data_IF_836853220009
#
_entry.id   IF_836853220009
#
_cell.length_a   1.000
_cell.length_b   1.000
_cell.length_c   1.000
_cell.angle_alpha   90.00
_cell.angle_beta   90.00
_cell.angle_gamma   90.00
#
_symmetry.space_group_name_H-M   'P 1'
#
loop_
_entity.id
_entity.type
_entity.pdbx_description
1 polymer ?
#
# COMPACT_ATOMS: atom_id res chain seq x y z
N UNK A 1 -12.13 -13.14 8.88
CA UNK A 1 -10.78 -12.51 8.62
C UNK A 1 -9.87 -13.09 8.46
N UNK A 2 -8.75 -13.06 9.45
CA UNK A 2 -7.77 -13.83 9.22
C UNK A 2 -7.76 -15.42 9.09
N UNK A 3 -8.19 -16.13 9.52
CA UNK A 3 -8.41 -17.65 9.34
C UNK A 3 -8.79 -18.08 8.13
N UNK A 4 -9.92 -17.55 7.47
CA UNK A 4 -10.57 -17.78 6.42
C UNK A 4 -9.85 -17.10 5.24
N UNK A 5 -10.28 -15.99 5.48
CA UNK A 5 -9.58 -14.66 4.30
C UNK A 5 -8.18 -14.96 3.78
N UNK A 6 -7.08 -15.29 4.57
CA UNK A 6 -5.67 -15.08 4.69
C UNK A 6 -5.35 -16.39 5.19
N UNK A 7 -5.08 -16.97 5.93
CA UNK A 7 -4.96 -17.81 5.96
C UNK A 7 -4.75 -19.60 5.05
N UNK A 8 -5.88 -19.38 5.53
CA UNK A 8 -6.61 -20.90 4.35
C UNK A 8 -6.66 -20.13 2.58
N UNK A 9 -6.12 -19.28 2.62
CA UNK A 9 -5.48 -18.63 1.27
C UNK A 9 -3.96 -18.44 0.96
N UNK A 10 -3.41 -18.81 1.51
CA UNK A 10 -2.38 -19.06 1.61
C UNK A 10 -0.94 -18.46 2.30
N UNK A 11 -1.55 -17.20 3.41
CA UNK A 11 -0.81 -15.68 3.99
C UNK A 11 -0.11 -16.47 4.91
N UNK A 12 0.76 -16.39 5.17
CA UNK A 12 1.82 -17.38 6.23
C UNK A 12 2.93 -16.62 7.12
N UNK A 13 3.02 -15.41 6.38
CA UNK A 13 3.87 -14.97 7.63
C UNK A 13 3.33 -14.26 8.70
N UNK A 14 4.32 -14.69 9.68
CA UNK A 14 3.35 -14.46 10.85
C UNK A 14 3.25 -12.68 11.64
N UNK A 15 4.36 -11.87 11.01
CA UNK A 15 4.09 -10.56 11.12
C UNK A 15 2.87 -10.29 10.40
N UNK A 16 2.82 -10.04 8.94
CA UNK A 16 1.70 -9.95 8.50
C UNK A 16 0.33 -9.84 9.50
N UNK A 17 0.19 -11.10 9.55
CA UNK A 17 -0.73 -12.02 10.24
C UNK A 17 -1.14 -11.09 11.53
N UNK A 18 -0.72 -10.77 12.20
CA UNK A 18 -0.36 -10.15 13.27
C UNK A 18 -0.97 -8.63 13.13
N UNK A 19 -0.41 -8.08 12.18
CA UNK A 19 -0.28 -6.77 11.81
C UNK A 19 -1.81 -6.77 11.43
N UNK A 20 -2.34 -7.38 10.69
CA UNK A 20 -3.92 -7.73 10.06
C UNK A 20 -4.50 -7.88 11.09
N UNK A 21 -4.00 -8.51 12.40
CA UNK A 21 -5.36 -8.61 13.42
C UNK A 21 -5.34 -7.59 14.42
N UNK A 22 -4.37 -6.59 14.57
CA UNK A 22 -4.57 -5.62 15.53
C UNK A 22 -4.38 -4.42 14.66
N UNK A 23 -5.03 -4.15 13.21
CA UNK A 23 -4.93 -2.67 12.85
C UNK A 23 -6.69 -2.95 12.81
N UNK A 24 -7.30 -2.48 13.26
CA UNK A 24 -8.47 -2.35 13.57
C UNK A 24 -9.66 -1.65 11.83
N UNK A 25 -9.77 -2.47 11.23
CA UNK A 25 -10.33 -2.27 9.55
C UNK A 25 -11.63 -1.04 9.72
N UNK A 26 -12.25 -1.50 10.61
CA UNK A 26 -13.22 -0.72 10.41
C UNK A 26 -13.16 0.99 10.74
N UNK A 27 -12.16 1.15 11.09
CA UNK A 27 -11.98 2.35 11.78
C UNK A 27 -11.44 3.35 10.32
N UNK A 28 -10.81 1.99 9.27
CA UNK A 28 -10.59 3.68 8.51
C UNK A 28 -11.78 2.96 7.05
N UNK A 29 -13.32 3.08 7.23
CA UNK A 29 -14.22 2.79 6.46
C UNK A 29 -15.32 3.57 6.96
N UNK A 30 -16.11 4.33 5.64
CA UNK A 30 -16.97 5.35 6.02
C UNK A 30 -17.72 4.54 7.21
N UNK A 31 -18.91 5.31 7.78
CA UNK A 31 -20.03 4.65 9.05
C UNK A 31 -21.03 3.79 8.50
N UNK A 32 -21.18 4.19 7.38
CA UNK A 32 -22.10 3.31 6.38
C UNK A 32 -21.63 2.45 6.01
N UNK A 33 -20.58 1.97 5.82
CA UNK A 33 -19.88 0.76 5.46
C UNK A 33 -18.94 -0.46 6.27
N UNK A 34 -19.37 0.16 7.55
CA UNK A 34 -18.53 -0.47 8.99
C UNK A 34 -18.21 -2.01 9.36
N UNK A 35 -20.13 -2.55 9.03
CA UNK A 35 -20.37 -4.10 9.03
C UNK A 35 -20.23 -4.74 8.04
N UNK A 36 -19.71 -4.34 7.20
CA UNK A 36 -18.97 -4.60 6.02
C UNK A 36 -17.66 -4.83 6.10
N UNK A 37 -17.05 -4.26 6.85
CA UNK A 37 -15.22 -3.95 7.05
C UNK A 37 -14.18 -5.35 7.17
N UNK A 38 -14.94 -6.26 7.66
CA UNK A 38 -13.77 -7.73 7.25
C UNK A 38 -14.26 -8.05 6.62
N UNK A 39 -15.41 -8.01 5.77
CA UNK A 39 -15.93 -8.91 4.30
C UNK A 39 -14.73 -8.68 3.61
N UNK A 40 -14.12 -9.99 3.03
CA UNK A 40 -13.24 -10.05 2.03
C UNK A 40 -13.44 -8.96 0.67
N UNK A 41 -13.56 -8.31 0.43
CA UNK A 41 -13.64 -7.06 -0.78
C UNK A 41 -13.30 -5.83 -0.79
N UNK A 42 -13.25 -5.13 -1.74
CA UNK A 42 -13.38 -3.94 -1.61
C UNK A 42 -14.76 -2.70 -1.21
N UNK A 43 -14.26 -1.76 -0.52
CA UNK A 43 -15.10 -0.93 -0.01
C UNK A 43 -15.06 0.42 -0.16
N UNK A 44 -15.88 1.38 -0.68
CA UNK A 44 -15.95 2.49 -1.01
C UNK A 44 -15.67 3.10 0.13
N UNK A 45 -14.59 4.29 -0.14
CA UNK A 45 -14.37 5.47 0.67
C UNK A 45 -14.49 7.07 -0.08
N UNK A 46 -15.50 7.07 -0.96
CA UNK A 46 -15.79 8.41 -1.29
C UNK A 46 -14.63 8.56 -2.67
N UNK A 47 -15.26 9.61 -3.20
CA UNK A 47 -14.43 9.99 -4.36
C UNK A 47 -13.97 9.89 -5.45
N UNK A 48 -14.67 8.25 -5.88
CA UNK A 48 -14.07 7.09 -6.97
C UNK A 48 -13.07 5.96 -6.15
N UNK A 49 -13.22 6.46 -4.76
CA UNK A 49 -11.78 5.55 -4.40
C UNK A 49 -12.34 3.91 -3.53
N UNK A 50 -11.51 3.38 -3.25
CA UNK A 50 -12.05 2.03 -2.72
C UNK A 50 -10.78 2.05 -1.37
N UNK A 51 -11.06 1.04 0.14
CA UNK A 51 -9.95 0.78 0.21
C UNK A 51 -9.88 -0.97 0.38
N UNK A 52 -8.77 -1.24 -0.40
CA UNK A 52 -8.36 -2.28 -1.09
C UNK A 52 -8.99 -3.29 0.02
N UNK A 53 -9.54 -5.05 -0.87
CA UNK A 53 -9.96 -6.23 0.33
C UNK A 53 -8.88 -6.75 0.78
N UNK A 54 -9.10 -7.20 2.04
CA UNK A 54 -8.29 -7.28 3.25
C UNK A 54 -6.86 -8.59 2.49
N UNK A 55 -7.64 -9.64 1.70
CA UNK A 55 -6.54 -10.48 1.36
C UNK A 55 -5.66 -9.99 0.33
N UNK A 56 -5.86 -8.69 -0.65
CA UNK A 56 -4.92 -8.08 -1.25
C UNK A 56 -4.05 -7.56 -0.23
N UNK A 57 -4.18 -6.84 0.82
CA UNK A 57 -3.56 -6.09 1.58
C UNK A 57 -2.86 -7.06 2.01
N UNK A 58 -3.30 -7.99 2.83
CA UNK A 58 -1.79 -9.24 2.54
C UNK A 58 -1.23 -9.77 2.35
N UNK A 59 -1.70 -10.02 1.19
CA UNK A 59 -1.03 -10.62 -0.21
C UNK A 59 0.20 -9.55 -0.35
N UNK A 60 0.23 -8.12 -0.94
CA UNK A 60 0.95 -7.36 -0.92
C UNK A 60 2.24 -7.30 0.11
N UNK A 61 1.70 -7.52 1.20
CA UNK A 61 2.55 -6.83 2.52
C UNK A 61 3.16 -7.98 2.68
N UNK A 62 2.79 -9.71 2.03
CA UNK A 62 3.28 -10.61 2.52
C UNK A 62 4.41 -11.06 1.28
N UNK A 63 4.32 -10.66 0.03
CA UNK A 63 5.45 -9.99 -0.92
C UNK A 63 6.60 -9.52 -0.64
N UNK A 64 6.24 -8.55 -0.59
CA UNK A 64 7.00 -7.18 -0.44
C UNK A 64 8.08 -8.02 1.23
N UNK A 65 7.99 -8.95 2.09
CA UNK A 65 8.19 -9.86 3.05
C UNK A 65 9.13 -8.27 4.16
N UNK A 66 8.01 -7.39 4.20
CA UNK A 66 8.81 -6.39 5.64
C UNK A 66 9.26 -7.07 6.70
N UNK A 67 10.60 -5.72 7.03
CA UNK A 67 11.12 -5.92 7.98
C UNK A 67 11.07 -5.07 9.23
N UNK A 68 11.90 -5.18 10.14
CA UNK A 68 11.50 -4.04 11.79
C UNK A 68 12.09 -2.87 11.08
N UNK A 69 13.64 -2.49 10.22
CA UNK A 69 14.26 -1.98 10.16
C UNK A 69 13.92 -0.64 8.42
N UNK A 70 12.60 -1.54 8.21
CA UNK A 70 12.40 -1.26 6.63
C UNK A 70 11.52 0.14 6.71
N UNK A 71 12.00 0.93 5.94
CA UNK A 71 11.56 2.37 5.48
C UNK A 71 10.46 2.21 4.65
N UNK A 72 8.89 2.39 4.36
CA UNK A 72 7.93 2.30 3.07
C UNK A 72 8.06 3.13 2.63
N UNK A 73 7.97 3.69 1.37
CA UNK A 73 6.52 4.58 0.56
C UNK A 73 5.65 3.87 0.02
N UNK A 74 4.69 4.16 0.72
CA UNK A 74 3.29 3.95 -0.03
C UNK A 74 2.55 5.37 -1.43
N UNK A 75 2.37 4.53 -2.39
CA UNK A 75 1.66 5.40 -3.00
C UNK A 75 0.41 5.47 -3.30
N UNK A 76 -0.65 6.28 -2.69
CA UNK A 76 -1.77 6.35 -2.93
C UNK A 76 -2.90 5.79 -1.43
N UNK A 77 -2.36 6.54 -0.49
CA UNK A 77 -2.34 6.55 1.09
C UNK A 77 -4.35 5.77 1.10
N UNK A 78 -5.54 6.32 0.56
CA UNK A 78 -6.52 6.43 0.10
C UNK A 78 -7.26 6.96 1.81
N UNK A 79 -7.56 5.15 2.58
CA UNK A 79 -7.98 5.65 4.00
C UNK A 79 -7.15 5.69 4.88
N UNK A 80 -5.57 5.29 4.89
CA UNK A 80 -4.71 5.13 5.60
C UNK A 80 -4.77 3.29 6.00
N UNK A 81 -5.22 2.86 5.70
CA UNK A 81 -5.31 1.07 6.42
C UNK A 81 -4.28 0.34 5.51
N UNK A 82 -3.54 0.44 4.66
CA UNK A 82 -2.09 -0.32 4.46
C UNK A 82 -1.06 0.14 4.89
N UNK A 83 -1.08 1.74 4.99
CA UNK A 83 -0.55 2.60 6.02
C UNK A 83 0.34 1.87 7.10
N UNK A 84 -1.01 1.69 7.73
CA UNK A 84 -1.26 1.27 9.48
C UNK A 84 -0.91 -0.49 9.90
N UNK A 85 -1.29 -0.78 8.87
CA UNK A 85 -0.56 -2.51 8.28
C UNK A 85 0.75 -2.38 8.44
N UNK A 86 1.16 -1.49 7.46
CA UNK A 86 3.01 -1.64 7.47
C UNK A 86 3.32 -0.94 8.70
N UNK A 87 2.85 0.07 9.70
CA UNK A 87 3.12 0.49 10.60
C UNK A 87 3.27 -0.32 11.94
N UNK A 88 2.71 -1.41 12.01
CA UNK A 88 2.59 -2.44 12.62
C UNK A 88 4.39 -2.97 12.64
N UNK A 89 4.65 -3.06 11.09
CA UNK A 89 6.11 -4.11 11.07
C UNK A 89 7.35 -3.45 11.08
N UNK A 90 7.21 -2.10 10.33
CA UNK A 90 8.15 -1.60 10.11
C UNK A 90 8.90 -0.08 10.95
N UNK A 91 9.85 0.41 10.21
CA UNK A 91 10.03 1.27 11.24
C UNK A 91 9.88 2.50 11.04
N UNK A 92 9.54 3.17 9.38
CA UNK A 92 8.58 4.49 9.35
C UNK A 92 7.57 3.78 8.07
N UNK A 93 6.95 4.57 7.69
CA UNK A 93 5.63 4.50 6.82
C UNK A 93 5.76 5.80 6.10
N UNK A 94 6.04 6.22 4.70
CA UNK A 94 5.88 7.18 4.07
C UNK A 94 4.74 7.45 3.04
N UNK A 95 3.40 7.97 3.12
CA UNK A 95 2.57 7.74 2.76
C UNK A 95 1.83 8.81 1.43
N UNK A 96 1.37 8.84 0.41
CA UNK A 96 1.39 10.23 -0.41
C UNK A 96 -0.06 9.95 -0.88
N UNK A 97 -0.95 11.08 -0.91
CA UNK A 97 -2.52 11.09 -1.43
C UNK A 97 -2.65 12.43 -2.00
N UNK A 98 -3.21 12.04 -3.07
CA UNK A 98 -3.34 13.16 -4.56
C UNK A 98 -4.87 14.19 -3.65
N UNK A 99 -5.66 13.16 -3.60
CA UNK A 99 -7.16 13.79 -3.09
C UNK A 99 -7.24 14.15 -1.53
N UNK A 100 -7.14 16.03 -1.48
CA UNK A 100 -7.37 16.06 0.23
C UNK A 100 -8.25 15.66 0.99
N UNK A 101 -9.51 15.88 0.64
CA UNK A 101 -10.59 15.09 1.43
C UNK A 101 -10.07 13.68 1.86
N UNK A 102 -9.31 12.79 1.28
CA UNK A 102 -8.99 11.74 1.93
C UNK A 102 -7.61 11.51 2.55
N UNK A 103 -6.62 12.40 2.18
CA UNK A 103 -5.62 12.55 2.44
C UNK A 103 -5.93 13.42 4.28
N UNK A 104 -6.58 14.38 4.57
CA UNK A 104 -6.80 14.80 5.72
C UNK A 104 -7.79 13.60 6.47
N UNK A 105 -8.47 12.99 6.02
CA UNK A 105 -9.36 11.90 6.85
C UNK A 105 -8.32 10.86 7.10
N UNK A 106 -7.25 10.40 6.18
CA UNK A 106 -6.43 9.33 6.65
C UNK A 106 -5.51 9.64 8.05
N UNK A 107 -4.75 11.18 7.55
CA UNK A 107 -4.09 11.53 8.24
C UNK A 107 -4.56 11.99 10.15
N UNK A 108 -5.60 12.54 10.26
CA UNK A 108 -6.71 12.31 11.15
C UNK A 108 -7.15 11.01 12.09
N UNK A 109 -7.46 9.97 11.10
CA UNK A 109 -7.69 8.70 11.51
C UNK A 109 -5.98 8.37 12.22
N UNK A 110 -5.22 7.92 11.43
CA UNK A 110 -4.06 7.56 12.00
C UNK A 110 -3.34 8.10 13.28
N UNK A 111 -3.61 9.22 13.09
CA UNK A 111 -3.19 10.31 14.44
C UNK A 111 -4.42 9.91 15.89
N UNK A 112 -5.34 9.73 15.45
CA UNK A 112 -6.15 9.45 16.27
C UNK A 112 -5.93 7.98 17.13
N UNK A 113 -5.40 6.87 15.79
CA UNK A 113 -5.18 5.43 16.26
C UNK A 113 -3.55 5.55 17.24
N UNK A 114 -3.27 6.77 17.13
CA UNK A 114 -1.25 7.22 17.94
C UNK A 114 -0.30 6.42 17.14
N UNK A 115 -0.65 6.15 15.49
CA UNK A 115 0.47 6.40 15.01
C UNK A 115 1.43 7.31 14.46
N UNK A 116 3.04 6.70 15.72
CA UNK A 116 3.79 8.29 15.42
C UNK A 116 4.79 7.94 13.97
N UNK A 117 4.73 6.40 13.68
CA UNK A 117 5.94 6.13 12.54
C UNK A 117 5.58 6.25 11.20
N UNK A 118 4.01 7.09 10.59
CA UNK A 118 3.48 7.21 9.30
C UNK A 118 3.60 8.69 8.98
N UNK A 119 4.10 9.11 8.02
CA UNK A 119 4.35 10.44 7.51
C UNK A 119 3.61 10.65 6.19
N UNK A 120 2.52 11.41 6.39
CA UNK A 120 1.36 11.52 5.17
C UNK A 120 1.99 12.48 4.64
N UNK A 121 2.11 12.78 3.03
CA UNK A 121 1.83 14.13 2.38
C UNK A 121 0.75 13.81 1.56
N UNK A 122 -0.29 15.27 0.90
CA UNK A 122 -0.56 15.72 0.29
C UNK A 122 0.38 16.33 -1.06
N UNK A 123 -0.03 15.13 -2.38
CA UNK A 123 1.14 14.96 -3.54
C UNK A 123 0.81 14.13 -4.31
N UNK A 124 1.57 14.34 -5.77
CA UNK A 124 1.54 13.79 -6.64
C UNK A 124 2.18 12.39 -6.34
N UNK A 125 1.85 11.19 -6.47
CA UNK A 125 2.62 9.83 -6.34
C UNK A 125 3.37 9.94 -7.26
N UNK A 126 3.25 10.18 -8.73
CA UNK A 126 4.00 9.89 -9.59
C UNK A 126 5.65 10.56 -9.56
N UNK A 127 5.58 11.68 -8.43
CA UNK A 127 7.31 11.98 -8.28
C UNK A 127 7.63 11.20 -7.07
N UNK A 128 6.78 10.39 -5.99
CA UNK A 128 7.18 10.35 -5.12
C UNK A 128 7.77 10.82 -4.21
N UNK A 129 8.73 10.75 -3.23
CA UNK A 129 8.99 11.71 -1.86
C UNK A 129 10.86 11.40 -1.83
N UNK A 130 11.35 12.36 -2.77
CA UNK A 130 12.47 12.07 -2.99
C UNK A 130 13.71 12.39 -2.04
N UNK A 131 13.58 13.49 -1.19
CA UNK A 131 13.63 14.23 0.15
C UNK A 131 13.97 13.06 1.44
N UNK A 132 12.94 11.70 1.05
CA UNK A 132 12.67 10.63 2.06
C UNK A 132 13.40 9.47 1.72
N UNK A 133 13.47 9.26 0.20
CA UNK A 133 14.85 8.30 -0.15
C UNK A 133 15.77 7.74 0.15
N UNK A 134 16.32 6.80 -0.03
CA UNK A 134 16.12 5.55 -0.47
C UNK A 134 15.22 5.24 0.55
N UNK A 135 14.30 4.26 0.10
CA UNK A 135 13.05 3.38 0.51
C UNK A 135 13.36 1.63 0.26
N UNK A 136 13.25 1.57 1.26
CA UNK A 136 13.21 -0.32 1.59
C UNK A 136 12.35 -1.31 0.64
N UNK A 137 10.79 -0.59 0.84
CA UNK A 137 9.66 -1.20 -0.19
C UNK A 137 8.96 0.02 -0.49
N UNK A 138 8.36 -0.13 -1.58
CA UNK A 138 7.40 0.80 -2.41
C UNK A 138 6.57 -0.18 -2.52
N UNK A 139 5.30 0.55 -2.32
CA UNK A 139 3.82 -0.19 -2.57
C UNK A 139 2.99 0.71 -3.80
N UNK A 140 2.20 0.28 -4.18
CA UNK A 140 1.76 1.16 -5.19
C UNK A 140 -0.04 0.81 -4.87
N UNK A 141 -0.90 1.50 -4.27
CA UNK A 141 -2.58 0.86 -3.76
C UNK A 141 -2.96 1.41 -5.08
N UNK A 142 -2.75 1.95 -6.23
CA UNK A 142 -3.28 2.40 -7.22
C UNK A 142 -2.78 1.98 -8.25
N UNK A 143 -3.20 1.97 -9.58
CA UNK A 143 -2.59 1.34 -11.15
C UNK A 143 -1.84 2.87 -11.80
N UNK A 144 -0.35 2.71 -12.26
CA UNK A 144 -0.21 3.55 -12.69
C UNK A 144 -0.49 3.25 -14.08
N UNK A 145 -1.21 4.65 -15.27
CA UNK A 145 -1.92 4.57 -16.48
C UNK A 145 -0.86 3.68 -17.47
N UNK A 146 0.11 3.50 -17.96
CA UNK A 146 1.11 3.06 -18.81
C UNK A 146 2.17 2.24 -17.84
N UNK A 147 3.05 2.48 -17.32
CA UNK A 147 4.54 2.27 -16.53
C UNK A 147 4.49 2.27 -15.05
N UNK A 148 4.75 2.11 -14.15
CA UNK A 148 5.71 2.22 -13.10
C UNK A 148 6.66 3.83 -13.34
N UNK A 149 5.74 4.65 -12.55
CA UNK A 149 7.27 5.49 -13.03
C UNK A 149 8.81 5.85 -12.37
N UNK A 150 9.56 6.23 -13.53
CA UNK A 150 11.06 6.25 -13.38
C UNK A 150 10.99 6.96 -12.04
N UNK A 151 10.99 8.29 -11.59
CA UNK A 151 11.19 8.63 -10.55
C UNK A 151 10.84 8.17 -9.22
N UNK A 152 10.11 6.86 -9.05
CA UNK A 152 9.89 6.31 -7.91
C UNK A 152 10.37 5.14 -7.62
N UNK A 153 10.75 4.86 -9.07
CA UNK A 153 11.71 3.50 -9.46
C UNK A 153 13.36 3.64 -8.59
N UNK A 154 13.56 5.05 -9.21
CA UNK A 154 14.89 5.34 -8.60
C UNK A 154 15.13 5.80 -7.05
N UNK A 155 13.96 6.03 -6.49
CA UNK A 155 13.76 5.59 -4.99
C UNK A 155 14.03 4.48 -4.38
N UNK A 156 13.79 3.40 -4.41
CA UNK A 156 14.30 2.28 -4.26
C UNK A 156 15.79 1.88 -3.94
N UNK A 157 15.65 1.70 -3.19
CA UNK A 157 17.01 1.06 -2.50
C UNK A 157 17.49 0.22 -2.77
N UNK A 158 19.06 -0.29 -2.95
CA UNK A 158 19.58 -1.87 -3.50
C UNK A 158 19.21 -2.94 -2.09
N UNK A 159 18.74 -3.98 -2.87
CA UNK A 159 17.84 -4.76 -2.09
C UNK A 159 16.72 -4.93 -1.73
N UNK A 160 16.60 -3.46 -2.25
CA UNK A 160 14.86 -3.49 -2.30
C UNK A 160 13.80 -3.94 -2.66
N UNK A 161 12.18 -4.00 -2.67
CA UNK A 161 11.40 -4.28 -3.34
C UNK A 161 10.15 -3.24 -3.16
N UNK A 162 9.24 -3.38 -5.01
CA UNK A 162 8.63 -2.72 -4.97
C UNK A 162 7.19 -3.71 -5.53
N UNK A 163 6.28 -3.19 -4.86
CA UNK A 163 5.11 -3.65 -5.81
C UNK A 163 3.94 -2.83 -6.34
N UNK A 164 3.30 -3.12 -7.72
CA UNK A 164 2.79 -2.35 -8.12
C UNK A 164 1.45 -3.36 -9.20
N UNK A 165 0.52 -2.43 -8.81
CA UNK A 165 -0.80 -3.05 -10.37
C UNK A 165 -0.29 -2.70 -11.63
N UNK A 166 -0.46 -3.97 -12.40
CA UNK A 166 0.31 -2.96 -13.94
C UNK A 166 -0.88 -3.44 -15.10
N UNK A 167 -0.62 -2.50 -15.96
CA UNK A 167 -1.77 -2.80 -16.79
C UNK A 167 -3.05 -1.80 -16.96
N UNK A 168 -3.76 -2.00 -18.30
CA UNK A 168 -5.23 -0.80 -17.96
C UNK A 168 -6.47 -1.70 -18.20
N UNK A 169 -6.50 -2.89 -18.58
CA UNK A 169 -8.13 -3.36 -19.25
C UNK A 169 -7.92 -4.51 -17.74
N UNK A 170 -6.63 -5.23 -17.82
CA UNK A 170 -6.48 -6.33 -17.36
C UNK A 170 -5.44 -5.97 -16.44
N UNK A 171 -5.57 -5.97 -15.39
CA UNK A 171 -4.21 -5.35 -14.11
C UNK A 171 -3.45 -7.09 -13.79
N UNK A 172 -2.33 -7.15 -13.39
CA UNK A 172 -1.66 -7.91 -12.31
C UNK A 172 -0.65 -7.29 -11.53
N UNK A 173 -0.75 -7.64 -10.67
CA UNK A 173 0.35 -7.38 -9.63
C UNK A 173 1.68 -7.81 -9.91
N UNK A 174 2.70 -7.09 -9.77
CA UNK A 174 4.19 -7.10 -10.46
C UNK A 174 4.85 -6.99 -9.08
N UNK A 175 6.24 -7.73 -9.07
CA UNK A 175 7.19 -7.48 -7.65
C UNK A 175 7.99 -7.12 -8.25
N UNK A 176 8.99 -6.09 -8.04
CA UNK A 176 10.41 -5.64 -8.68
C UNK A 176 11.16 -5.96 -7.60
N UNK A 177 12.28 -6.38 -7.79
CA UNK A 177 13.37 -6.56 -6.79
C UNK A 177 14.36 -5.68 -7.24
N UNK A 178 15.27 -4.84 -6.47
CA UNK A 178 16.44 -4.05 -7.20
C UNK A 178 17.38 -4.88 -6.79
N UNK A 179 18.67 -5.79 -7.18
CA UNK A 179 19.72 -6.24 -6.36
C UNK A 179 20.66 -5.37 -6.07
N UNK A 180 21.74 -5.65 -5.52
CA UNK A 180 22.95 -5.20 -5.12
C UNK A 180 23.73 -4.46 -5.80
N UNK A 181 23.75 -4.85 -7.57
CA UNK A 181 24.45 -4.07 -8.41
C UNK A 181 23.59 -2.91 -9.14
N UNK A 182 22.07 -3.20 -8.76
CA UNK A 182 21.24 -1.66 -8.99
C UNK A 182 20.26 -2.42 -10.15
N UNK A 183 20.43 -3.75 -10.44
CA UNK A 183 19.52 -4.12 -11.62
C UNK A 183 18.13 -4.17 -11.24
N UNK A 184 17.31 -4.13 -11.76
CA UNK A 184 16.12 -4.60 -11.61
C UNK A 184 15.38 -5.95 -12.39
N UNK A 185 14.48 -6.60 -11.04
CA UNK A 185 14.08 -8.00 -11.58
C UNK A 185 12.68 -7.86 -11.51
N UNK A 186 11.70 -8.48 -12.16
CA UNK A 186 10.39 -8.20 -12.72
C UNK A 186 9.88 -9.81 -12.15
N UNK A 187 8.76 -9.75 -11.38
CA UNK A 187 8.54 -11.21 -11.30
C UNK A 187 6.62 -10.99 -11.50
N UNK A 188 5.60 -11.71 -12.23
CA UNK A 188 4.63 -11.45 -12.05
C UNK A 188 3.75 -11.78 -10.97
N UNK A 189 2.97 -11.52 -10.76
CA UNK A 189 1.91 -12.57 -9.47
C UNK A 189 0.46 -12.35 -9.97
N UNK A 190 -0.08 -12.25 -9.24
CA UNK A 190 -2.03 -12.14 -9.29
C UNK A 190 -2.61 -11.20 -10.24
N UNK A 191 -3.38 -11.97 -10.96
CA UNK A 191 -4.64 -10.59 -11.51
C UNK A 191 -5.32 -9.66 -10.29
N UNK A 192 -5.51 -8.44 -10.58
CA UNK A 192 -6.09 -8.06 -9.50
C UNK A 192 -6.67 -6.77 -10.41
N UNK A 193 -7.40 -5.49 -9.86
CA UNK A 193 -8.15 -4.83 -10.17
C UNK A 193 -8.08 -3.85 -9.21
N UNK A 194 -7.21 -2.18 -9.44
CA UNK A 194 -7.09 -1.30 -9.02
C UNK A 194 -7.68 0.27 -9.62
N UNK A 195 -8.07 0.98 -8.91
CA UNK A 195 -8.18 2.36 -9.19
C UNK A 195 -7.20 3.01 -10.07
N UNK A 196 -7.54 3.64 -11.23
CA UNK A 196 -6.06 4.53 -11.69
C UNK A 196 -5.31 5.56 -10.64
N UNK A 197 -4.15 5.47 -10.89
CA UNK A 197 -3.28 6.53 -10.09
C UNK A 197 -3.39 7.84 -10.97
N UNK A 198 -3.65 8.88 -10.63
CA UNK A 198 -4.16 10.10 -11.07
C UNK A 198 -2.83 11.21 -10.80
N UNK A 199 -2.95 12.04 -10.98
CA UNK A 199 -1.38 12.85 -11.82
C UNK A 199 -0.96 13.71 -12.70
N UNK A 200 -0.28 14.60 -12.28
CA UNK A 200 0.03 15.38 -13.59
C UNK A 200 1.48 14.57 -14.42
N UNK A 201 1.79 13.29 -14.06
CA UNK A 201 2.64 12.13 -14.69
C UNK A 201 2.00 11.42 -15.14
N UNK A 202 0.84 11.39 -15.20
CA UNK A 202 -0.63 10.27 -15.90
C UNK A 202 -1.72 10.75 -16.53
#
# INVERSE_FOLDING_TARGET
MIQYHLKARGIKNPHVLDAMRKVDRHLFVPPEYQKEAYYDGPIPIGFGQTISQPYIVAYMTEMLNPQPEDKVLEIGCGSGYQAAVFAEIVKEVYTIEIIKPLYERAQKTLQKLGYKNIYCKLGDGYEGWPEKAPFDIILFAAAPKERIPEPVISQLAKGGRLIAPVGEIYQQLVLITKDKTGSLHTKPLIPVRFVPLTGKGG
#
